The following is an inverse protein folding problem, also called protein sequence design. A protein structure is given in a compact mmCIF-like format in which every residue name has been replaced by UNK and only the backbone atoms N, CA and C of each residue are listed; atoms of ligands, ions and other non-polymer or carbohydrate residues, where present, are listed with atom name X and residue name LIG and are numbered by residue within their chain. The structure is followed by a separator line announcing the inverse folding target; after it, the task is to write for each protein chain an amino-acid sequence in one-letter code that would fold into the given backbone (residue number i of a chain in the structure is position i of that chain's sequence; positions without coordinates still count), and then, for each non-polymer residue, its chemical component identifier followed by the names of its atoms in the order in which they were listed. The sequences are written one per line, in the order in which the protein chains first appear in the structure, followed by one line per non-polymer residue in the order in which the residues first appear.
data_IF_881004802453
#
_entry.id   IF_881004802453
#
_cell.length_a   1.000
_cell.length_b   1.000
_cell.length_c   1.000
_cell.angle_alpha   90.00
_cell.angle_beta   90.00
_cell.angle_gamma   90.00
#
_symmetry.space_group_name_H-M   'P 1'
#
loop_
_entity.id
_entity.type
_entity.pdbx_description
1 polymer ?
#
# COMPACT_ATOMS: atom_id res chain seq x y z
N UNK A 1 13.39 7.76 14.17
CA UNK A 1 13.25 7.69 12.71
C UNK A 1 12.48 8.38 12.25
N UNK A 2 12.83 9.12 10.94
CA UNK A 2 12.09 10.22 10.05
C UNK A 2 10.54 9.80 10.23
N UNK A 3 9.45 11.03 10.51
CA UNK A 3 7.99 10.62 10.42
C UNK A 3 7.52 10.32 8.95
N UNK A 4 8.47 10.69 7.88
CA UNK A 4 7.91 10.44 6.87
C UNK A 4 8.42 8.89 5.98
N UNK A 5 9.26 8.34 6.78
CA UNK A 5 9.81 6.64 6.55
C UNK A 5 8.90 6.27 7.19
N UNK A 6 8.54 6.04 8.65
CA UNK A 6 7.34 5.25 8.97
C UNK A 6 6.15 5.47 8.73
N UNK A 7 5.58 6.78 8.07
CA UNK A 7 4.63 6.45 7.49
C UNK A 7 4.33 5.70 6.07
N UNK A 8 5.15 6.12 5.32
CA UNK A 8 5.44 5.62 3.94
C UNK A 8 5.71 3.79 4.37
N UNK A 9 6.25 3.57 5.29
CA UNK A 9 6.51 2.13 5.72
C UNK A 9 5.30 1.38 5.99
N UNK A 10 4.28 2.14 6.64
CA UNK A 10 3.04 2.17 7.36
C UNK A 10 1.66 1.62 6.20
N UNK A 11 1.84 2.54 4.61
CA UNK A 11 1.56 2.67 3.97
C UNK A 11 1.69 1.73 3.45
N UNK A 12 2.88 0.85 3.02
CA UNK A 12 3.59 -0.19 2.63
C UNK A 12 3.28 -1.38 3.11
N UNK A 13 2.47 -1.62 4.20
CA UNK A 13 2.58 -3.01 4.39
C UNK A 13 1.89 -4.00 4.40
N UNK A 14 1.72 -5.31 4.36
CA UNK A 14 1.21 -6.22 3.68
C UNK A 14 -0.12 -6.70 4.59
N UNK A 15 -1.68 -6.05 4.05
CA UNK A 15 -2.41 -6.53 5.04
C UNK A 15 -2.98 -8.13 4.69
N UNK A 16 -2.06 -8.72 3.59
CA UNK A 16 -2.70 -10.27 3.79
C UNK A 16 -2.67 -11.39 4.75
N UNK A 17 -1.56 -11.30 5.58
CA UNK A 17 -1.45 -12.11 7.20
C UNK A 17 -2.46 -11.58 7.85
N UNK A 18 -3.44 -10.17 8.05
CA UNK A 18 -4.41 -9.73 8.80
C UNK A 18 -5.65 -10.38 8.49
N UNK A 19 -6.16 -10.54 7.27
CA UNK A 19 -6.63 -10.78 6.27
C UNK A 19 -7.03 -12.49 6.67
N UNK A 20 -6.16 -12.93 5.91
CA UNK A 20 -5.81 -14.57 6.24
C UNK A 20 -6.61 -14.63 7.89
N UNK A 21 -5.99 -13.76 9.15
CA UNK A 21 -6.48 -14.48 10.57
C UNK A 21 -7.37 -14.26 10.85
N UNK A 22 -8.43 -13.09 10.14
CA UNK A 22 -9.90 -13.15 9.76
C UNK A 22 -10.45 -13.89 9.58
N UNK A 23 -10.14 -14.59 8.16
CA UNK A 23 -10.88 -15.71 7.90
C UNK A 23 -10.90 -17.12 8.82
N UNK A 24 -9.48 -17.44 9.53
CA UNK A 24 -8.98 -18.63 9.94
C UNK A 24 -10.31 -18.44 11.20
N UNK A 25 -10.14 -17.17 11.99
CA UNK A 25 -10.86 -16.74 13.13
C UNK A 25 -12.53 -16.61 13.00
N UNK A 26 -12.51 -16.63 11.37
CA UNK A 26 -14.21 -16.14 11.49
C UNK A 26 -14.40 -14.90 12.10
N UNK A 27 -13.87 -14.06 12.34
CA UNK A 27 -13.75 -12.94 12.80
C UNK A 27 -13.95 -11.60 11.40
N UNK A 28 -14.61 -10.59 12.08
CA UNK A 28 -15.10 -9.50 11.20
C UNK A 28 -13.39 -8.83 10.41
N UNK A 29 -14.00 -8.17 9.32
CA UNK A 29 -12.53 -7.52 8.74
C UNK A 29 -12.63 -5.49 8.90
N UNK A 30 -13.93 -5.40 9.90
CA UNK A 30 -13.77 -3.99 10.14
C UNK A 30 -12.16 -3.62 11.10
N UNK A 31 -11.35 -3.99 11.38
CA UNK A 31 -10.47 -3.42 11.70
C UNK A 31 -9.29 -2.86 11.06
N UNK A 32 -9.48 -4.38 10.24
CA UNK A 32 -8.71 -4.14 8.78
C UNK A 32 -8.98 -2.85 8.16
N UNK A 33 -10.71 -2.65 7.62
CA UNK A 33 -11.03 -1.74 6.92
C UNK A 33 -10.44 -0.38 7.66
N UNK A 34 -10.46 -0.03 8.57
CA UNK A 34 -10.11 1.07 9.65
C UNK A 34 -9.13 1.63 9.18
N UNK A 35 -8.03 0.32 9.83
CA UNK A 35 -6.27 0.87 8.88
C UNK A 35 -6.29 1.08 7.46
N UNK A 36 -7.20 0.46 6.75
CA UNK A 36 -6.80 1.11 5.42
C UNK A 36 -7.33 2.54 5.01
N UNK A 37 -8.70 2.58 5.85
CA UNK A 37 -8.79 4.49 5.85
C UNK A 37 -7.99 5.00 6.13
N UNK A 38 -7.01 4.78 7.43
CA UNK A 38 -6.28 5.89 7.76
C UNK A 38 -4.93 6.01 7.02
N UNK A 39 -4.65 4.62 6.66
CA UNK A 39 -3.75 4.50 5.54
C UNK A 39 -3.51 5.84 4.13
N UNK A 40 -4.84 5.57 3.64
CA UNK A 40 -5.85 6.05 2.55
C UNK A 40 -5.63 7.79 2.85
N UNK A 41 -6.06 8.30 4.29
CA UNK A 41 -5.72 9.88 5.17
C UNK A 41 -3.84 10.11 5.18
N UNK A 42 -3.26 8.49 5.06
CA UNK A 42 -1.82 9.08 4.92
C UNK A 42 -1.32 9.35 3.91
N UNK A 43 -1.93 8.66 2.64
CA UNK A 43 -1.31 8.32 1.51
C UNK A 43 -1.69 10.01 0.81
N UNK A 44 -3.02 10.12 1.06
CA UNK A 44 -3.29 11.52 0.63
C UNK A 44 -2.41 12.86 1.18
N UNK A 45 -2.10 12.59 2.58
CA UNK A 45 -1.46 13.92 3.15
C UNK A 45 0.43 13.58 2.15
N UNK A 46 0.99 12.51 2.41
CA UNK A 46 2.16 12.05 1.59
C UNK A 46 1.98 12.61 0.32
N UNK A 47 0.60 12.84 -0.62
CA UNK A 47 0.72 13.37 -1.76
C UNK A 47 1.30 14.77 -1.67
N UNK A 48 0.38 15.26 -0.86
CA UNK A 48 -0.16 16.67 -1.21
C UNK A 48 1.60 17.25 -0.26
N UNK A 49 1.85 16.68 0.27
CA UNK A 49 3.28 17.06 0.72
C UNK A 49 4.50 17.02 -0.59
N UNK A 50 4.70 15.95 -1.27
CA UNK A 50 5.80 15.77 -1.47
C UNK A 50 5.84 16.54 -3.09
N UNK A 51 4.52 17.32 -3.82
CA UNK A 51 4.15 18.07 -4.73
C UNK A 51 4.48 19.42 -4.10
N UNK A 52 5.34 19.96 -2.78
CA UNK A 52 5.53 20.82 -2.09
C UNK A 52 6.78 21.23 -1.94
N UNK A 53 7.75 19.75 -2.31
CA UNK A 53 9.17 19.97 -2.43
C UNK A 53 9.83 20.12 -3.21
N UNK A 54 10.95 21.42 -3.40
CA UNK A 54 11.78 21.63 -4.44
C UNK A 54 12.87 20.47 -4.97
N UNK A 55 13.00 19.65 -5.97
CA UNK A 55 13.81 18.92 -6.42
C UNK A 55 15.30 19.04 -6.91
N UNK A 56 16.43 18.98 -6.77
CA UNK A 56 17.79 19.15 -7.18
C UNK A 56 17.38 18.40 -8.56
N UNK A 57 18.21 19.06 -9.91
CA UNK A 57 18.03 18.05 -10.92
C UNK A 57 18.87 16.72 -10.80
N UNK A 58 19.86 16.38 -10.28
CA UNK A 58 20.50 14.79 -9.95
C UNK A 58 19.83 14.10 -9.28
N UNK A 59 18.12 14.23 -8.61
CA UNK A 59 17.37 13.61 -7.80
C UNK A 59 16.12 13.22 -8.32
N UNK A 60 16.06 14.21 -9.37
CA UNK A 60 14.31 13.58 -10.12
C UNK A 60 13.88 12.31 -10.45
N UNK A 61 14.94 11.55 -10.55
CA UNK A 61 14.88 10.03 -11.36
C UNK A 61 14.49 9.62 -9.86
N UNK A 62 15.28 9.73 -8.51
CA UNK A 62 14.37 8.74 -7.42
C UNK A 62 13.83 9.53 -6.98
N UNK A 63 13.31 11.10 -7.12
CA UNK A 63 11.71 11.60 -6.92
C UNK A 63 10.95 10.75 -7.62
N UNK A 64 10.95 10.81 -8.97
CA UNK A 64 10.20 10.16 -9.78
C UNK A 64 9.69 8.51 -9.29
N UNK A 65 10.88 7.77 -8.93
CA UNK A 65 10.17 6.63 -8.14
C UNK A 65 9.37 6.63 -6.93
N UNK A 66 9.86 7.44 -6.22
CA UNK A 66 9.07 7.85 -5.09
C UNK A 66 7.66 7.73 -5.45
N UNK A 67 7.44 8.99 -6.38
CA UNK A 67 5.72 8.91 -6.74
C UNK A 67 5.02 7.97 -7.13
N UNK A 68 5.85 7.17 -8.25
CA UNK A 68 5.59 5.97 -8.62
C UNK A 68 5.09 5.00 -7.06
N UNK A 69 5.85 4.59 -6.23
CA UNK A 69 5.76 4.03 -5.14
C UNK A 69 4.47 4.88 -4.82
N UNK A 70 4.33 5.78 -4.30
CA UNK A 70 3.15 6.27 -3.66
C UNK A 70 1.86 6.11 -4.07
N UNK A 71 2.07 5.81 -5.95
CA UNK A 71 0.75 5.76 -6.96
C UNK A 71 0.44 4.22 -6.38
N UNK A 72 1.49 3.34 -6.90
CA UNK A 72 1.33 2.17 -6.38
C UNK A 72 0.92 1.66 -5.04
N UNK A 73 1.31 2.49 -4.12
CA UNK A 73 0.37 2.16 -2.99
C UNK A 73 -1.31 2.43 -2.45
N UNK A 74 -1.08 3.44 -3.43
CA UNK A 74 -2.44 4.43 -3.55
C UNK A 74 -3.56 3.50 -4.12
N UNK A 75 -3.33 2.97 -5.12
CA UNK A 75 -3.66 1.28 -5.81
C UNK A 75 -3.95 0.53 -4.99
N UNK A 76 -3.16 -0.28 -4.56
CA UNK A 76 -3.11 -0.99 -3.83
C UNK A 76 -4.26 -1.31 -2.43
N UNK A 77 -4.19 0.37 -1.52
CA UNK A 77 -5.34 0.30 -0.37
C UNK A 77 -6.81 0.81 -1.16
N UNK A 78 -6.63 1.24 -2.35
CA UNK A 78 -8.15 1.34 -2.87
C UNK A 78 -8.69 -0.38 -3.32
N UNK A 79 -7.75 -1.25 -3.71
CA UNK A 79 -8.03 -2.05 -4.10
C UNK A 79 -8.64 -3.06 -2.70
N UNK A 80 -7.91 -3.30 -1.87
CA UNK A 80 -8.23 -3.84 -0.79
C UNK A 80 -9.18 -3.14 0.00
N UNK A 81 -9.60 -1.76 -0.10
CA UNK A 81 -10.82 -1.66 0.40
C UNK A 81 -11.81 -1.89 0.24
N UNK A 82 -12.08 -2.13 -1.37
CA UNK A 82 -13.30 -2.77 -1.95
C UNK A 82 -13.62 -3.79 -1.72
N UNK A 83 -12.47 -4.90 -1.50
CA UNK A 83 -12.62 -6.41 -1.25
C UNK A 83 -13.14 -6.42 0.42
N UNK A 84 -12.28 -5.21 0.98
CA UNK A 84 -13.05 -5.09 2.88
C UNK A 84 -14.89 -4.38 3.04
N UNK A 85 -15.01 -4.16 2.01
CA UNK A 85 -16.25 -3.50 2.49
C UNK A 85 -17.22 -4.76 1.82
N UNK A 86 -16.90 -5.43 0.59
CA UNK A 86 -18.07 -6.55 -0.06
C UNK A 86 -18.07 -7.34 1.30
N UNK A 87 -17.16 -8.01 1.87
CA UNK A 87 -16.78 -8.67 3.17
C UNK A 87 -17.75 -8.14 4.15
N UNK A 88 -17.61 -6.89 4.51
CA UNK A 88 -18.10 -6.59 5.49
C UNK A 88 -19.61 -6.92 5.16
N UNK A 89 -19.84 -6.42 3.88
CA UNK A 89 -21.28 -5.99 3.72
C UNK A 89 -22.10 -7.57 3.51
N UNK A 90 -21.69 -8.44 3.10
CA UNK A 90 -22.14 -9.52 2.61
C UNK A 90 -21.17 -10.78 3.00
N UNK A 91 -20.79 -11.06 3.92
CA UNK A 91 -19.69 -12.63 4.51
C UNK A 91 -20.36 -13.84 4.11
N UNK A 92 -20.36 -14.26 2.64
CA UNK A 92 -20.46 -15.55 2.10
C UNK A 92 -19.19 -15.54 1.47
N UNK A 93 -18.39 -16.84 1.53
CA UNK A 93 -17.48 -17.25 0.39
C UNK A 93 -17.55 -17.76 -0.91
N UNK A 94 -18.18 -16.31 -1.89
CA UNK A 94 -18.72 -16.54 -2.88
C UNK A 94 -16.88 -16.91 -4.19
N UNK A 95 -17.35 -17.59 -5.16
CA UNK A 95 -16.24 -17.66 -6.18
C UNK A 95 -15.71 -15.92 -6.76
N UNK A 96 -17.00 -15.42 -7.14
CA UNK A 96 -16.36 -13.35 -7.19
C UNK A 96 -16.00 -13.24 -6.11
N UNK A 97 -15.53 -13.45 -4.60
CA UNK A 97 -14.55 -12.95 -4.09
C UNK A 97 -13.62 -13.31 -4.15
N UNK A 98 -13.08 -15.00 -4.21
CA UNK A 98 -11.93 -15.17 -4.95
C UNK A 98 -11.33 -14.34 -6.12
N UNK A 99 -11.59 -14.00 -6.69
CA UNK A 99 -11.36 -13.00 -8.05
C UNK A 99 -11.00 -12.11 -7.29
N UNK A 100 -12.09 -11.16 -6.64
CA UNK A 100 -11.92 -9.96 -5.78
C UNK A 100 -10.68 -9.74 -4.94
N UNK A 101 -10.34 -10.83 -4.11
CA UNK A 101 -8.71 -11.42 -3.80
C UNK A 101 -7.67 -11.21 -4.47
N UNK A 102 -7.52 -11.74 -5.80
CA UNK A 102 -6.50 -12.20 -6.68
C UNK A 102 -5.86 -10.56 -6.97
N UNK A 103 -6.61 -9.32 -6.82
CA UNK A 103 -6.31 -7.91 -7.29
C UNK A 103 -5.67 -7.65 -5.85
N UNK A 104 -5.71 -7.44 -5.39
CA UNK A 104 -5.29 -6.84 -3.87
C UNK A 104 -3.75 -7.43 -3.96
N UNK A 105 -4.22 -8.67 -3.79
CA UNK A 105 -2.79 -9.18 -3.66
C UNK A 105 -1.30 -9.65 -4.77
N UNK A 106 -2.29 -9.25 -6.06
CA UNK A 106 -0.99 -8.60 -7.21
C UNK A 106 -0.57 -7.39 -7.10
N UNK A 107 -1.69 -6.17 -6.58
CA UNK A 107 -1.20 -5.19 -6.33
C UNK A 107 0.07 -5.17 -5.31
N UNK A 108 -0.16 -6.08 -4.22
CA UNK A 108 0.95 -6.14 -3.32
C UNK A 108 2.54 -6.23 -3.93
N UNK A 109 2.20 -7.56 -4.72
CA UNK A 109 3.36 -7.96 -5.22
C UNK A 109 3.67 -6.90 -6.47
N UNK A 110 3.53 -6.52 -7.40
CA UNK A 110 3.46 -5.06 -7.63
C UNK A 110 4.53 -4.12 -7.54
N UNK A 111 3.75 -3.69 -6.08
CA UNK A 111 4.32 -2.96 -4.95
C UNK A 111 5.56 -2.92 -4.53
N UNK A 112 5.71 -4.64 -3.79
CA UNK A 112 7.40 -4.91 -3.39
C UNK A 112 8.27 -4.80 -4.34
N UNK A 113 7.69 -5.55 -5.95
CA UNK A 113 8.62 -5.47 -6.91
C UNK A 113 9.23 -4.09 -7.07
N UNK A 114 8.32 -2.62 -6.62
CA UNK A 114 8.97 -1.55 -7.12
C UNK A 114 9.58 -0.63 -6.42
N UNK A 115 9.66 -1.35 -5.45
CA UNK A 115 10.26 -1.01 -3.68
C UNK A 115 11.62 -1.69 -3.57
N UNK A 116 11.45 -2.88 -4.26
CA UNK A 116 13.08 -3.40 -4.33
C UNK A 116 13.62 -2.86 -5.39
N UNK A 117 13.11 -2.17 -6.04
CA UNK A 117 13.73 -1.75 -7.75
C UNK A 117 14.09 -0.10 -7.39
N UNK A 118 12.93 0.68 -6.22
CA UNK A 118 14.16 1.97 -5.98
C UNK A 118 14.98 1.52 -4.54
N UNK A 119 14.85 0.27 -4.09
CA UNK A 119 16.31 0.36 -2.92
C UNK A 119 17.33 0.09 -3.46
N UNK A 120 17.15 -0.58 -4.39
CA UNK A 120 18.86 -0.69 -5.13
C UNK A 120 18.94 0.38 -6.26
N UNK A 121 17.94 0.92 -6.63
CA UNK A 121 18.32 2.64 -7.52
C UNK A 121 19.19 3.41 -6.63
N UNK A 122 18.74 3.37 -5.34
CA UNK A 122 18.82 4.07 -4.38
C UNK A 122 19.76 3.86 -2.88
N UNK A 123 20.48 2.35 -3.72
CA UNK A 123 21.64 2.12 -2.42
C UNK A 123 22.70 2.74 -2.90
N UNK A 124 23.45 3.09 -1.96
CA UNK A 124 24.75 3.94 -1.89
C UNK A 124 25.39 3.08 -2.50
N UNK A 125 26.34 2.81 -3.78
CA UNK A 125 27.27 2.45 -4.47
C UNK A 125 28.50 2.47 -3.34
N UNK A 126 28.91 1.58 -2.45
CA UNK A 126 29.83 1.40 -1.72
C UNK A 126 31.23 1.02 -3.17
N UNK A 127 31.39 2.24 -3.45
CA UNK A 127 33.06 2.14 -4.34
C UNK A 127 33.67 1.85 -3.45
#
# INVERSE_FOLDING_TARGET
MNKFYSTLSAICQNLTPALQRCYDNKSTVDNILNDVYIKQADIKTLKDEITKVSIPPEHYSSFEGLQELVKLCDIYLESMREVLVAESSSPSYDKELKDIYENPFSKYDDLTIRLSEYRESNSPIIK
#
